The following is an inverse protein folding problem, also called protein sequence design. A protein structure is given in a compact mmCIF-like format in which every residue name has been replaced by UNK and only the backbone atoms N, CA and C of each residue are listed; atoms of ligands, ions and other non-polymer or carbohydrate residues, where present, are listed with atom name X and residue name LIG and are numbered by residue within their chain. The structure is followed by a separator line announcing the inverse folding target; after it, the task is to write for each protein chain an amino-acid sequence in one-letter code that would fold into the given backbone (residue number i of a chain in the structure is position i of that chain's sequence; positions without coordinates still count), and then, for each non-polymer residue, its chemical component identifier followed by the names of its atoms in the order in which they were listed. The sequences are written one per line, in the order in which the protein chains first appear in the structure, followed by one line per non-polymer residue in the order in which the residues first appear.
data_IF_221197376306
#
_entry.id   IF_221197376306
#
_cell.length_a   1.000
_cell.length_b   1.000
_cell.length_c   1.000
_cell.angle_alpha   90.00
_cell.angle_beta   90.00
_cell.angle_gamma   90.00
#
_symmetry.space_group_name_H-M   'P 1'
#
loop_
_entity.id
_entity.type
_entity.pdbx_description
1 polymer ?
#
# COMPACT_ATOMS: atom_id res chain seq x y z
N UNK A 1 -8.29 16.81 -30.90
CA UNK A 1 -8.93 16.04 -29.88
C UNK A 1 -8.11 15.25 -29.15
N UNK A 2 -7.81 15.56 -27.81
CA UNK A 2 -6.91 15.50 -27.35
C UNK A 2 -6.82 14.02 -27.07
N UNK A 3 -6.34 12.40 -27.52
CA UNK A 3 -6.62 11.57 -26.57
C UNK A 3 -5.55 11.70 -25.37
N UNK A 4 -6.19 11.98 -24.02
CA UNK A 4 -5.46 11.65 -22.76
C UNK A 4 -4.50 10.37 -22.72
N UNK A 5 -3.47 10.31 -23.09
CA UNK A 5 -2.40 8.78 -22.77
C UNK A 5 -2.98 8.48 -21.58
N UNK A 6 -3.13 6.96 -21.52
CA UNK A 6 -4.07 6.32 -20.42
C UNK A 6 -3.53 5.93 -19.50
N UNK A 7 -3.75 6.04 -18.30
CA UNK A 7 -3.12 5.69 -17.16
C UNK A 7 -3.40 4.70 -17.24
N UNK A 8 -2.30 3.68 -16.48
CA UNK A 8 -2.33 1.90 -16.67
C UNK A 8 -2.32 2.08 -15.31
N UNK A 9 -3.38 1.04 -14.98
CA UNK A 9 -3.41 0.64 -13.67
C UNK A 9 -2.45 -1.26 -13.34
N UNK A 10 -2.04 -1.47 -12.20
CA UNK A 10 -1.72 -2.80 -11.89
C UNK A 10 -1.80 -3.30 -10.20
N UNK A 11 -1.43 -4.00 -10.10
CA UNK A 11 -1.43 -4.79 -8.33
C UNK A 11 -0.14 -4.82 -8.39
N UNK A 12 0.29 -4.17 -7.30
CA UNK A 12 1.89 -4.31 -6.69
C UNK A 12 1.97 -5.09 -5.55
N UNK A 13 1.98 -6.91 -5.66
CA UNK A 13 2.24 -7.73 -4.69
C UNK A 13 3.07 -7.11 -3.65
N UNK A 14 3.47 -7.25 -2.99
CA UNK A 14 4.77 -6.93 -1.68
C UNK A 14 4.78 -8.57 -1.71
N UNK A 15 4.16 -9.25 -1.19
CA UNK A 15 3.81 -10.77 -0.69
C UNK A 15 2.42 -10.83 -0.44
N UNK A 16 2.00 -12.29 -0.15
CA UNK A 16 0.69 -13.01 0.05
C UNK A 16 0.21 -12.02 0.59
N UNK A 17 -1.60 -11.76 0.58
CA UNK A 17 -2.00 -10.65 1.30
C UNK A 17 -2.14 -9.49 1.32
N UNK A 18 -0.84 -8.73 1.04
CA UNK A 18 0.04 -7.55 1.29
C UNK A 18 -0.12 -6.94 -0.52
N UNK A 19 -0.81 -6.21 -0.73
CA UNK A 19 -1.27 -5.71 -2.09
C UNK A 19 -1.99 -4.31 -2.45
N UNK A 20 -0.95 -3.67 -3.18
CA UNK A 20 -1.61 -2.35 -2.96
C UNK A 20 -1.83 -1.97 -4.83
N UNK A 21 -3.06 -1.55 -4.79
CA UNK A 21 -3.40 -1.10 -6.31
C UNK A 21 -2.74 0.50 -6.61
N UNK A 22 -2.11 0.03 -7.88
CA UNK A 22 -1.03 1.63 -8.63
C UNK A 22 -1.30 1.73 -9.45
N UNK A 23 -1.22 3.20 -10.21
CA UNK A 23 -1.49 3.87 -11.46
C UNK A 23 -0.35 4.39 -11.73
N UNK A 24 0.35 4.07 -13.13
CA UNK A 24 1.09 4.84 -13.97
C UNK A 24 0.34 5.96 -14.31
N UNK A 25 0.80 7.42 -14.30
CA UNK A 25 -0.01 8.15 -15.03
C UNK A 25 0.99 8.71 -16.73
N UNK A 26 0.75 9.30 -17.31
CA UNK A 26 1.36 9.76 -18.69
C UNK A 26 2.85 10.07 -18.81
N UNK A 27 3.10 11.51 -17.47
CA UNK A 27 4.27 11.71 -16.74
C UNK A 27 5.28 10.37 -16.62
N UNK A 28 4.91 9.04 -16.30
CA UNK A 28 6.19 8.39 -15.58
C UNK A 28 5.58 8.12 -13.97
N UNK A 29 5.05 8.95 -13.53
CA UNK A 29 5.01 9.14 -11.91
C UNK A 29 3.44 8.02 -11.70
N UNK A 30 4.26 6.99 -10.70
CA UNK A 30 3.38 5.85 -9.93
C UNK A 30 2.16 6.58 -8.74
N UNK A 31 1.45 6.30 -8.62
CA UNK A 31 0.51 6.76 -7.97
C UNK A 31 -0.33 5.39 -6.92
N UNK A 32 -0.58 5.50 -5.52
CA UNK A 32 -1.76 4.38 -4.99
C UNK A 32 -2.83 4.72 -4.72
N UNK A 33 -3.89 3.63 -4.61
CA UNK A 33 -4.88 3.69 -4.17
C UNK A 33 -5.41 3.87 -3.08
N UNK A 34 -5.83 5.12 -2.58
CA UNK A 34 -6.18 5.56 -0.75
C UNK A 34 -6.62 4.32 -0.38
N UNK A 35 -7.47 3.65 -0.82
CA UNK A 35 -8.09 2.47 -0.11
C UNK A 35 -7.37 1.35 0.15
N UNK A 36 -6.27 0.67 -0.72
CA UNK A 36 -5.41 -0.40 -0.84
C UNK A 36 -4.22 0.08 0.45
N UNK A 37 -3.60 1.40 -0.11
CA UNK A 37 -3.17 1.85 0.72
C UNK A 37 -3.34 1.88 2.07
N UNK A 38 -4.76 2.52 2.50
CA UNK A 38 -5.02 2.52 4.06
C UNK A 38 -4.77 0.78 4.42
N UNK A 39 -5.49 -0.29 4.28
CA UNK A 39 -5.37 -1.64 4.22
C UNK A 39 -4.11 -2.41 4.37
N UNK A 40 -3.19 -1.48 3.79
CA UNK A 40 -1.60 -2.40 3.37
C UNK A 40 -1.20 -2.24 5.01
N UNK A 41 -1.47 -0.48 5.10
CA UNK A 41 -0.81 0.02 6.81
C UNK A 41 -1.26 -0.54 7.81
N UNK A 42 -2.32 -1.74 8.02
CA UNK A 42 -3.23 -2.18 9.22
C UNK A 42 -4.28 -1.13 9.34
N UNK A 43 -5.20 -0.16 8.56
CA UNK A 43 -6.30 0.57 8.69
C UNK A 43 -7.21 -0.07 7.91
N UNK A 44 -8.76 0.65 8.13
CA UNK A 44 -9.69 0.05 7.50
C UNK A 44 -9.46 1.19 6.11
N UNK A 45 -10.29 0.77 5.48
CA UNK A 45 -10.58 1.03 3.83
C UNK A 45 -10.98 2.17 3.66
N UNK A 46 -11.26 3.18 4.27
CA UNK A 46 -11.55 4.40 4.14
C UNK A 46 -11.09 5.39 5.30
N UNK A 47 -10.17 4.90 5.77
CA UNK A 47 -9.32 5.72 7.08
C UNK A 47 -8.80 6.90 6.31
N UNK A 48 -7.85 6.98 5.51
CA UNK A 48 -6.93 7.99 5.06
C UNK A 48 -8.01 8.90 4.05
N UNK A 49 -9.27 8.83 3.76
CA UNK A 49 -10.12 9.64 3.24
C UNK A 49 -10.74 10.23 4.53
N UNK A 50 -11.09 9.70 5.65
CA UNK A 50 -11.50 9.88 7.06
C UNK A 50 -10.61 10.97 7.34
N UNK A 51 -9.17 10.70 7.03
CA UNK A 51 -8.36 11.28 8.25
C UNK A 51 -7.84 12.71 7.72
N UNK A 52 -8.05 12.73 6.37
CA UNK A 52 -7.60 14.00 5.76
C UNK A 52 -8.82 15.30 5.30
N UNK A 53 -10.25 14.46 5.00
CA UNK A 53 -11.18 15.30 4.93
C UNK A 53 -11.71 15.78 6.18
N UNK A 54 -11.09 15.95 7.54
CA UNK A 54 -11.24 17.14 8.38
C UNK A 54 -10.44 17.75 9.36
N UNK A 55 -9.34 17.94 8.44
CA UNK A 55 -8.54 18.84 8.81
C UNK A 55 -7.56 18.91 10.61
N UNK A 56 -8.04 17.39 11.01
CA UNK A 56 -7.79 16.71 12.25
C UNK A 56 -6.70 16.44 12.77
N UNK A 57 -6.42 16.30 13.91
CA UNK A 57 -4.78 15.93 14.63
C UNK A 57 -4.21 15.01 13.79
N UNK A 58 -4.81 13.72 12.78
CA UNK A 58 -4.20 13.21 11.96
C UNK A 58 -3.84 13.42 10.84
N UNK A 59 -3.91 14.47 10.01
CA UNK A 59 -3.70 15.02 9.17
C UNK A 59 -2.81 15.61 9.29
N UNK A 60 -2.49 17.01 10.71
CA UNK A 60 -1.56 17.59 11.06
C UNK A 60 -0.54 16.65 10.78
N UNK A 61 -0.53 15.25 11.97
CA UNK A 61 0.80 14.31 12.48
C UNK A 61 1.32 13.31 11.02
N UNK A 62 0.06 13.49 9.86
CA UNK A 62 0.28 12.98 8.99
C UNK A 62 1.39 14.39 8.07
N UNK A 63 1.00 15.47 7.51
CA UNK A 63 1.80 16.60 7.61
C UNK A 63 3.12 16.59 8.06
N UNK A 64 3.66 16.23 9.23
CA UNK A 64 5.10 16.52 10.39
C UNK A 64 5.71 15.22 9.68
N UNK A 65 5.26 13.79 9.04
CA UNK A 65 6.00 12.78 8.39
C UNK A 65 6.22 13.24 7.13
N UNK A 66 5.79 14.24 6.55
CA UNK A 66 5.83 14.76 4.78
C UNK A 66 4.56 14.21 3.72
N UNK A 67 3.22 14.16 4.33
CA UNK A 67 2.20 13.63 3.74
C UNK A 67 2.15 15.10 2.94
N UNK A 68 1.43 15.07 1.99
CA UNK A 68 1.30 17.13 1.21
C UNK A 68 -0.15 16.99 0.75
N UNK A 69 -1.39 15.97 0.91
CA UNK A 69 -2.60 16.06 0.45
C UNK A 69 -3.13 15.91 -0.89
N UNK A 70 -2.46 16.26 -1.60
CA UNK A 70 -2.58 16.29 -3.22
C UNK A 70 -3.05 14.74 -3.37
N UNK A 71 -4.32 14.77 -3.64
CA UNK A 71 -4.85 13.15 -4.26
C UNK A 71 -5.16 13.62 -5.23
N UNK A 72 -4.73 12.98 -6.49
CA UNK A 72 -4.99 12.82 -7.90
C UNK A 72 -6.18 11.84 -8.15
N UNK A 73 -7.04 12.62 -8.60
CA UNK A 73 -8.51 11.68 -9.16
C UNK A 73 -8.43 11.35 -10.72
N UNK A 74 -7.85 10.17 -10.70
CA UNK A 74 -8.37 9.60 -11.84
C UNK A 74 -9.39 8.67 -12.33
N UNK A 75 -10.01 9.13 -13.12
CA UNK A 75 -10.81 8.53 -13.91
C UNK A 75 -10.79 6.95 -14.21
N UNK A 76 -11.40 5.93 -14.23
CA UNK A 76 -10.99 4.66 -14.81
C UNK A 76 -12.64 4.57 -14.99
N UNK A 77 -12.17 3.31 -16.59
CA UNK A 77 -13.79 2.91 -16.39
C UNK A 77 -14.16 1.85 -15.81
N UNK A 78 -15.35 1.94 -15.28
CA UNK A 78 -15.78 0.43 -14.88
C UNK A 78 -17.23 0.16 -14.92
N UNK A 79 -17.53 -1.34 -14.83
CA UNK A 79 -18.64 -1.70 -15.41
C UNK A 79 -20.24 -1.06 -14.95
N UNK A 80 -19.99 0.06 -13.87
CA UNK A 80 -21.24 0.92 -14.22
C UNK A 80 -21.36 2.21 -14.59
N UNK A 81 -20.05 2.96 -14.83
CA UNK A 81 -19.70 4.38 -15.39
C UNK A 81 -18.32 4.35 -14.91
N UNK A 82 -17.70 5.65 -14.70
CA UNK A 82 -16.89 6.46 -15.05
C UNK A 82 -16.31 6.43 -13.41
N UNK A 83 -15.49 5.71 -12.48
CA UNK A 83 -15.03 5.81 -11.16
C UNK A 83 -14.30 6.79 -11.02
N UNK A 84 -14.25 7.71 -10.29
CA UNK A 84 -13.27 8.60 -9.84
C UNK A 84 -12.26 7.77 -9.14
N UNK A 85 -11.13 7.27 -8.70
CA UNK A 85 -10.34 6.85 -7.38
C UNK A 85 -9.21 8.16 -7.00
N UNK A 86 -9.60 7.93 -5.83
CA UNK A 86 -8.10 9.23 -4.96
C UNK A 86 -7.04 8.68 -4.79
N UNK A 87 -6.16 8.92 -5.39
CA UNK A 87 -4.61 8.72 -5.42
C UNK A 87 -3.57 9.19 -4.50
N UNK A 88 -2.69 8.37 -3.95
CA UNK A 88 -1.68 9.35 -3.48
C UNK A 88 -0.48 8.88 -4.23
N UNK A 89 0.70 9.95 -4.10
CA UNK A 89 2.25 9.36 -4.51
C UNK A 89 2.90 8.53 -4.23
N UNK A 90 3.55 8.04 -4.23
CA UNK A 90 4.64 7.16 -3.25
C UNK A 90 5.02 7.69 -2.37
N UNK A 91 5.53 9.01 -2.36
CA UNK A 91 5.77 9.56 -1.31
C UNK A 91 5.04 9.78 -0.41
N UNK A 92 3.78 10.06 -0.29
CA UNK A 92 2.49 10.13 0.35
C UNK A 92 2.29 8.63 0.69
N UNK A 93 2.75 7.85 0.09
CA UNK A 93 2.73 6.55 0.68
C UNK A 93 3.70 6.41 1.79
N UNK A 94 4.81 6.23 1.64
CA UNK A 94 5.96 6.21 2.58
C UNK A 94 5.65 6.67 3.61
N UNK A 95 4.84 7.97 3.47
CA UNK A 95 4.72 8.76 4.75
C UNK A 95 3.39 8.21 5.50
N UNK A 96 2.73 7.45 5.03
CA UNK A 96 1.50 6.79 5.78
C UNK A 96 2.03 5.88 6.57
N UNK A 97 2.83 4.92 5.59
CA UNK A 97 3.95 3.82 6.87
C UNK A 97 4.66 3.87 7.22
N UNK A 98 5.21 5.07 7.45
CA UNK A 98 5.81 5.78 8.77
C UNK A 98 4.99 6.47 9.78
N UNK A 99 4.12 7.05 9.47
CA UNK A 99 3.06 7.57 10.62
C UNK A 99 2.10 6.21 10.92
N UNK A 100 1.50 5.46 10.41
CA UNK A 100 1.01 4.38 10.74
C UNK A 100 2.07 3.50 11.33
N UNK A 101 3.28 2.98 11.38
CA UNK A 101 4.58 2.24 12.39
C UNK A 101 4.64 3.13 13.38
N UNK A 102 4.73 4.44 13.92
CA UNK A 102 4.83 5.53 14.58
C UNK A 102 3.52 5.28 15.67
N UNK A 103 2.24 4.60 15.00
CA UNK A 103 1.18 4.67 15.91
C UNK A 103 1.13 3.35 16.69
N UNK A 104 2.11 2.14 16.14
CA UNK A 104 2.34 0.68 16.71
C UNK A 104 1.54 -0.27 15.38
N UNK A 105 1.15 0.11 14.68
CA UNK A 105 0.35 -0.85 13.36
C UNK A 105 1.62 -1.86 13.10
N UNK A 106 1.58 -2.67 13.68
CA UNK A 106 2.31 -4.18 13.42
C UNK A 106 2.46 -4.36 11.52
N UNK A 107 1.42 -4.17 11.07
CA UNK A 107 1.10 -4.36 9.71
C UNK A 107 2.32 -3.28 9.12
N UNK A 108 2.06 -2.35 9.27
CA UNK A 108 2.80 -0.93 8.49
C UNK A 108 4.47 -0.64 9.54
N UNK A 109 4.86 -1.26 10.34
CA UNK A 109 5.91 -1.48 11.10
C UNK A 109 6.53 -2.93 10.24
N UNK A 110 5.93 -3.87 10.32
CA UNK A 110 6.37 -5.03 9.28
C UNK A 110 6.82 -4.44 8.10
N UNK A 111 6.04 -3.55 6.97
CA UNK A 111 6.10 -3.29 5.92
C UNK A 111 7.42 -2.39 5.70
N UNK A 112 7.83 -1.28 6.76
CA UNK A 112 8.61 -0.37 6.72
C UNK A 112 10.16 -1.39 6.77
N UNK A 113 10.01 -1.96 7.78
CA UNK A 113 11.50 -3.46 8.22
C UNK A 113 11.65 -3.76 6.88
N UNK A 114 10.82 -4.56 5.94
CA UNK A 114 10.88 -5.64 5.28
C UNK A 114 11.37 -4.54 3.84
N UNK A 115 10.58 -3.25 3.26
CA UNK A 115 11.19 -2.27 2.54
C UNK A 115 12.65 -1.96 2.77
N UNK A 116 13.26 -1.51 4.03
CA UNK A 116 13.97 -0.72 4.38
C UNK A 116 15.30 -1.80 4.21
N UNK A 117 15.20 -2.82 4.97
CA UNK A 117 16.40 -4.32 4.97
C UNK A 117 16.53 -4.62 3.25
N UNK A 118 15.58 -4.54 2.48
CA UNK A 118 15.45 -4.81 1.08
C UNK A 118 16.37 -3.89 0.41
N UNK A 119 16.01 -2.85 0.69
CA UNK A 119 16.96 -1.85 0.12
C UNK A 119 18.23 -1.31 0.37
N UNK A 120 18.15 -1.76 1.95
CA UNK A 120 19.78 -0.92 2.50
C UNK A 120 20.38 -2.62 1.86
N UNK A 121 19.89 -3.81 1.96
CA UNK A 121 20.59 -4.89 1.50
C UNK A 121 21.40 -4.97 0.01
N UNK A 122 20.73 -4.57 -1.17
CA UNK A 122 21.18 -4.09 -2.46
C UNK A 122 22.22 -2.73 -2.44
N UNK A 123 22.32 -1.82 -1.79
CA UNK A 123 23.10 -0.74 -1.23
C UNK A 123 24.40 -1.29 -0.37
N UNK A 124 24.60 -2.77 0.11
CA UNK A 124 25.33 -3.08 0.46
C UNK A 124 25.86 -4.42 -0.62
N UNK A 125 25.62 -5.04 -1.03
CA UNK A 125 25.81 -5.40 -2.02
C UNK A 125 26.19 -5.07 -2.94
N UNK A 126 25.77 -4.23 -3.39
CA UNK A 126 26.55 -2.98 -4.04
C UNK A 126 28.04 -2.59 -3.76
N UNK A 127 28.04 -2.31 -2.71
CA UNK A 127 29.62 -1.71 -1.85
C UNK A 127 30.66 -2.78 -1.77
N UNK A 128 30.34 -4.38 -1.73
CA UNK A 128 31.15 -5.20 -1.94
C UNK A 128 31.01 -5.65 -3.40
N UNK A 129 30.64 -5.29 -4.46
CA UNK A 129 30.81 -5.58 -5.92
C UNK A 129 29.98 -7.15 -6.00
N UNK A 130 29.02 -7.63 -5.16
CA UNK A 130 27.97 -7.92 -5.27
C UNK A 130 26.94 -7.89 -6.23
N UNK A 131 26.20 -8.73 -7.34
CA UNK A 131 25.22 -8.30 -8.04
C UNK A 131 23.99 -8.36 -7.67
N UNK A 132 23.19 -6.79 -7.53
CA UNK A 132 21.42 -6.81 -7.15
C UNK A 132 20.57 -8.02 -6.82
N UNK A 133 20.26 -8.20 -5.97
CA UNK A 133 18.92 -8.97 -5.99
C UNK A 133 18.07 -8.95 -7.10
N UNK A 134 17.55 -9.80 -7.51
CA UNK A 134 16.60 -10.05 -8.88
C UNK A 134 15.36 -10.11 -8.10
N UNK A 135 14.12 -9.46 -9.14
CA UNK A 135 13.06 -8.96 -8.42
C UNK A 135 12.36 -10.34 -7.69
N UNK A 136 12.67 -11.06 -7.99
CA UNK A 136 12.19 -12.62 -7.28
C UNK A 136 12.91 -13.08 -5.60
N UNK A 137 14.43 -12.88 -5.76
CA UNK A 137 14.85 -12.84 -4.43
C UNK A 137 14.53 -11.66 -3.33
N UNK A 138 14.43 -10.20 -4.47
CA UNK A 138 13.60 -9.51 -3.85
C UNK A 138 12.31 -9.43 -2.52
N UNK A 139 11.12 -10.35 -3.36
CA UNK A 139 10.41 -10.58 -2.94
C UNK A 139 10.13 -11.88 -1.51
N UNK A 140 11.30 -12.92 -1.87
CA UNK A 140 11.68 -13.78 -1.26
C UNK A 140 11.63 -12.83 0.40
N UNK A 141 12.81 -12.42 0.05
CA UNK A 141 13.56 -11.43 1.05
C UNK A 141 13.09 -10.47 1.78
N UNK A 142 12.05 -9.53 1.77
CA UNK A 142 11.05 -9.07 2.25
C UNK A 142 9.92 -9.95 2.50
N UNK A 143 9.51 -10.88 1.75
CA UNK A 143 8.41 -11.83 2.49
C UNK A 143 8.84 -12.35 3.94
N UNK A 144 10.04 -13.05 3.69
CA UNK A 144 10.67 -13.65 5.00
C UNK A 144 10.68 -12.45 6.15
N UNK A 145 11.08 -11.09 6.16
CA UNK A 145 11.09 -9.93 6.88
C UNK A 145 9.95 -9.76 7.29
N UNK A 146 8.91 -9.58 6.71
CA UNK A 146 7.58 -9.28 6.61
C UNK A 146 7.05 -10.34 7.60
N UNK A 147 7.31 -11.31 7.71
CA UNK A 147 6.57 -12.48 8.50
C UNK A 147 7.62 -12.44 9.53
N UNK A 148 8.56 -12.29 10.19
CA UNK A 148 9.73 -11.97 11.53
C UNK A 148 9.03 -10.75 12.35
N UNK A 149 8.75 -10.08 11.12
CA UNK A 149 8.09 -8.78 11.99
C UNK A 149 6.73 -8.67 12.49
N UNK A 150 6.39 -10.00 12.02
CA UNK A 150 4.82 -10.57 13.06
C UNK A 150 4.51 -11.72 13.85
N UNK A 151 4.54 -11.74 14.65
CA UNK A 151 3.97 -12.37 15.61
C UNK A 151 2.99 -13.61 14.86
N UNK A 152 3.78 -15.02 14.60
CA UNK A 152 3.11 -16.42 14.20
C UNK A 152 1.53 -16.23 14.54
N UNK A 153 1.24 -15.40 15.90
CA UNK A 153 -0.29 -15.44 16.29
C UNK A 153 -1.12 -14.34 15.71
N UNK A 154 -0.09 -13.13 14.91
CA UNK A 154 -0.93 -11.81 14.79
C UNK A 154 -0.48 -12.40 12.96
N UNK A 155 0.44 -13.22 12.68
CA UNK A 155 0.23 -13.46 11.02
C UNK A 155 -1.19 -14.36 10.54
N UNK A 156 -1.09 -15.36 11.56
CA UNK A 156 -2.22 -15.77 11.35
C UNK A 156 -3.26 -15.13 11.50
N UNK A 157 -3.61 -14.42 12.38
CA UNK A 157 -4.77 -13.66 13.09
C UNK A 157 -5.38 -12.68 11.04
N UNK A 158 -4.13 -12.39 10.56
CA UNK A 158 -4.28 -11.81 9.48
C UNK A 158 -5.37 -12.58 8.22
N UNK A 159 -4.48 -13.84 8.23
CA UNK A 159 -5.16 -14.91 7.41
C UNK A 159 -6.64 -15.29 7.08
N UNK A 160 -6.69 -15.27 8.93
CA UNK A 160 -8.19 -15.60 9.15
C UNK A 160 -9.08 -14.63 8.87
N UNK A 161 -8.56 -13.37 9.14
CA UNK A 161 -9.49 -12.02 9.09
C UNK A 161 -9.73 -11.78 7.43
N UNK A 162 -8.37 -12.26 6.25
CA UNK A 162 -8.96 -12.20 5.34
C UNK A 162 -9.46 -13.21 4.43
N UNK A 163 -9.78 -14.45 5.08
CA UNK A 163 -10.72 -15.43 5.13
C UNK A 163 -12.27 -15.30 5.33
N UNK A 164 -12.60 -14.30 6.71
CA UNK A 164 -13.91 -14.43 7.37
C UNK A 164 -14.23 -13.16 6.17
N UNK A 165 -13.41 -12.02 5.93
CA UNK A 165 -14.27 -10.67 4.96
C UNK A 165 -14.66 -11.84 3.48
N UNK A 166 -13.70 -12.33 2.63
CA UNK A 166 -13.99 -13.23 2.00
C UNK A 166 -15.09 -13.39 2.20
N UNK A 167 -15.60 -14.79 3.06
CA UNK A 167 -16.90 -15.76 3.14
C UNK A 167 -18.15 -14.41 3.36
N UNK A 168 -17.83 -12.99 4.31
CA UNK A 168 -19.39 -12.39 4.19
C UNK A 168 -19.36 -11.36 3.11
N UNK A 169 -18.47 -11.62 2.34
CA UNK A 169 -18.78 -10.93 1.34
C UNK A 169 -19.98 -11.87 0.01
N UNK A 170 -18.85 -13.20 0.28
CA UNK A 170 -19.73 -14.17 -0.76
C UNK A 170 -20.73 -14.18 -0.69
N UNK A 171 -21.32 -14.51 0.80
CA UNK A 171 -22.75 -14.70 1.72
C UNK A 171 -23.54 -13.27 1.33
N UNK A 172 -23.33 -12.20 1.07
CA UNK A 172 -23.96 -10.85 0.67
C UNK A 172 -23.91 -11.37 -0.65
N UNK A 173 -23.40 -11.39 -1.54
CA UNK A 173 -23.35 -11.96 -2.99
C UNK A 173 -24.35 -13.17 -3.49
N UNK A 174 -24.64 -14.33 -2.19
CA UNK A 174 -25.26 -15.43 -2.58
C UNK A 174 -26.56 -14.84 -2.02
N UNK A 175 -27.14 -13.81 -1.50
CA UNK A 175 -27.90 -13.40 -1.11
C UNK A 175 -29.18 -12.76 -1.51
N UNK A 176 -28.34 -11.77 -3.14
CA UNK A 176 -28.79 -10.96 -3.87
C UNK A 176 -29.33 -11.83 -5.17
#
# INVERSE_FOLDING_TARGET
MNNPAKTKRAIVRFCPGIEVEAFQVPNGSYYVSITTASKAVGYNRNWLSRSTSRGGNTFKALHRVGFTDLFSEVVTPSKGGEQASKLISIDNFASIILYAASKGKKEAIALNMALTKMSLTDFFRDAFGEVPLTMEQKRIAFYKTYAESLSIEDWLAMDREDARIIQESLLFLSSS
#
